data_IF_947991603961
#
_entry.id   IF_947991603961
#
_cell.length_a   1.000
_cell.length_b   1.000
_cell.length_c   1.000
_cell.angle_alpha   90.00
_cell.angle_beta   90.00
_cell.angle_gamma   90.00
#
_symmetry.space_group_name_H-M   'P 1'
#
loop_
_entity.id
_entity.type
_entity.pdbx_description
1 polymer ?
#
# COMPACT_ATOMS: atom_id res chain seq x y z
N UNK A 1 -14.53 -10.65 -13.24
CA UNK A 1 -13.88 -9.50 -12.12
C UNK A 1 -13.62 -8.27 -12.97
N UNK A 2 -15.08 -7.29 -12.45
CA UNK A 2 -14.62 -5.74 -12.72
C UNK A 2 -13.70 -5.14 -12.51
N UNK A 3 -13.30 -3.80 -12.57
CA UNK A 3 -12.54 -3.12 -12.46
C UNK A 3 -12.20 -2.35 -10.75
N UNK A 4 -13.86 -1.65 -10.37
CA UNK A 4 -13.68 -1.13 -9.39
C UNK A 4 -13.29 -2.56 -8.19
N UNK A 5 -14.65 -3.63 -8.69
CA UNK A 5 -13.79 -4.78 -7.50
C UNK A 5 -12.35 -5.03 -7.33
N UNK A 6 -11.00 -4.89 -8.43
CA UNK A 6 -9.53 -5.03 -8.57
C UNK A 6 -9.05 -4.23 -7.85
N UNK A 7 -9.62 -2.98 -7.68
CA UNK A 7 -9.23 -1.79 -6.91
C UNK A 7 -9.51 -1.77 -5.59
N UNK A 8 -10.58 -2.68 -4.69
CA UNK A 8 -11.37 -2.50 -3.87
C UNK A 8 -9.95 -3.65 -2.99
N UNK A 9 -10.19 -4.80 -3.95
CA UNK A 9 -9.05 -6.13 -3.21
C UNK A 9 -7.93 -4.72 -3.54
N UNK A 10 -6.82 -4.70 -4.13
CA UNK A 10 -5.69 -4.29 -3.85
C UNK A 10 -5.58 -2.98 -2.75
N UNK A 11 -6.58 -2.54 -2.52
CA UNK A 11 -6.76 -1.55 -1.70
C UNK A 11 -6.91 -2.23 -0.27
N UNK A 12 -7.68 -2.71 -0.23
CA UNK A 12 -7.87 -3.88 0.94
C UNK A 12 -6.22 -4.63 1.51
N UNK A 13 -5.70 -4.96 0.33
CA UNK A 13 -3.94 -5.49 0.56
C UNK A 13 -3.25 -4.43 1.25
N UNK A 14 -3.57 -3.30 0.87
CA UNK A 14 -3.16 -2.16 1.63
C UNK A 14 -2.92 -1.86 3.14
N UNK A 15 -4.26 -1.87 3.06
CA UNK A 15 -5.08 -1.74 4.45
C UNK A 15 -4.92 -3.24 5.25
N UNK A 16 -3.85 -4.17 4.95
CA UNK A 16 -3.59 -5.33 5.96
C UNK A 16 -4.63 -6.72 5.75
N UNK A 17 -5.89 -6.70 4.81
CA UNK A 17 -6.00 -7.36 4.82
C UNK A 17 -5.88 -8.56 3.70
N UNK A 18 -5.89 -9.92 3.93
CA UNK A 18 -5.06 -10.59 3.22
C UNK A 18 -6.27 -11.04 2.01
N UNK A 19 -6.06 -11.40 0.56
CA UNK A 19 -6.79 -11.10 -0.48
C UNK A 19 -6.76 -12.08 -1.39
N UNK A 20 -7.54 -13.22 -1.32
CA UNK A 20 -7.43 -14.80 -2.19
C UNK A 20 -7.20 -14.39 -3.45
N UNK A 21 -7.53 -13.60 -4.31
CA UNK A 21 -8.25 -12.98 -5.37
C UNK A 21 -6.89 -12.23 -5.86
N UNK A 22 -6.37 -11.39 -5.34
CA UNK A 22 -5.00 -10.59 -5.15
C UNK A 22 -4.44 -10.92 -6.80
N UNK A 23 -3.72 -11.81 -6.63
CA UNK A 23 -3.27 -11.88 -8.69
C UNK A 23 -3.96 -11.23 -9.22
N UNK A 24 -5.55 -12.06 -9.55
CA UNK A 24 -6.26 -11.27 -10.72
C UNK A 24 -6.32 -10.10 -10.73
N UNK A 25 -6.84 -9.53 -9.61
CA UNK A 25 -6.99 -8.12 -9.08
C UNK A 25 -5.86 -6.97 -9.70
N UNK A 26 -4.38 -7.43 -9.16
CA UNK A 26 -3.18 -7.12 -9.78
C UNK A 26 -3.12 -6.58 -11.37
N UNK A 27 -3.44 -7.76 -12.14
CA UNK A 27 -3.59 -8.46 -13.80
C UNK A 27 -4.42 -7.60 -14.18
N UNK A 28 -5.54 -7.40 -13.41
CA UNK A 28 -6.80 -6.51 -14.35
C UNK A 28 -6.04 -4.43 -14.08
N UNK A 29 -5.77 -4.43 -12.90
CA UNK A 29 -5.67 -3.00 -12.32
C UNK A 29 -4.32 -2.73 -13.67
N UNK A 30 -3.29 -3.60 -13.25
CA UNK A 30 -1.98 -3.03 -14.15
C UNK A 30 -1.77 -3.03 -15.51
N UNK A 31 -3.06 -3.91 -16.42
CA UNK A 31 -3.28 -3.81 -18.00
C UNK A 31 -5.10 -3.75 -18.47
N UNK A 32 -5.58 -2.86 -17.31
CA UNK A 32 -6.77 -2.18 -17.79
C UNK A 32 -6.78 -0.80 -19.13
N UNK A 33 -7.27 -0.55 -19.52
CA UNK A 33 -7.18 0.79 -20.79
C UNK A 33 -8.17 1.54 -20.12
N UNK A 34 -9.09 1.53 -18.97
CA UNK A 34 -9.95 2.72 -17.85
C UNK A 34 -9.20 3.30 -17.37
N UNK A 35 -9.64 4.41 -17.00
CA UNK A 35 -8.87 5.62 -16.27
C UNK A 35 -9.10 5.39 -14.67
N UNK A 36 -7.73 5.61 -14.46
CA UNK A 36 -7.16 5.32 -12.92
C UNK A 36 -6.83 6.51 -12.16
N UNK A 37 -7.08 7.89 -12.92
CA UNK A 37 -7.05 9.34 -11.99
C UNK A 37 -7.26 9.53 -10.77
N UNK A 38 -8.36 8.81 -10.21
CA UNK A 38 -9.56 8.82 -9.07
C UNK A 38 -8.35 7.32 -8.48
N UNK A 39 -7.43 6.53 -8.49
CA UNK A 39 -6.86 5.61 -7.74
C UNK A 39 -5.27 5.99 -7.51
N UNK A 40 -5.17 5.09 -6.04
CA UNK A 40 -3.84 5.22 -5.95
C UNK A 40 -2.91 4.50 -6.50
N UNK A 41 -3.33 4.04 -8.28
CA UNK A 41 -2.23 2.74 -8.88
C UNK A 41 -2.31 3.64 -9.97
N UNK A 42 -0.81 3.38 -10.32
CA UNK A 42 -0.01 3.74 -11.63
C UNK A 42 0.10 2.33 -12.60
N UNK A 43 -0.31 2.65 -13.93
CA UNK A 43 -0.38 1.39 -14.75
C UNK A 43 1.10 1.23 -14.90
N UNK A 44 2.19 1.97 -15.05
CA UNK A 44 3.41 1.86 -15.81
C UNK A 44 3.99 1.42 -14.78
N UNK A 45 3.54 1.91 -13.07
CA UNK A 45 4.45 1.64 -11.96
C UNK A 45 4.01 0.29 -11.49
N UNK A 46 3.19 -0.28 -12.23
CA UNK A 46 2.47 -1.72 -11.54
C UNK A 46 3.43 -3.07 -12.74
N UNK A 47 2.98 -2.30 -14.11
CA UNK A 47 4.06 -3.49 -14.61
C UNK A 47 5.43 -3.21 -14.61
N UNK A 48 6.20 -1.93 -14.41
CA UNK A 48 7.65 -2.45 -14.14
C UNK A 48 7.67 -2.98 -12.70
N UNK A 49 7.33 -2.95 -11.74
CA UNK A 49 6.90 -3.92 -10.66
C UNK A 49 6.85 -5.45 -11.19
N UNK A 50 5.92 -5.34 -11.83
CA UNK A 50 5.92 -6.94 -12.28
C UNK A 50 7.14 -6.95 -13.36
N UNK A 51 7.45 -6.60 -14.00
CA UNK A 51 8.54 -6.74 -14.99
C UNK A 51 9.87 -6.49 -14.05
N UNK A 52 10.17 -6.21 -13.12
CA UNK A 52 11.64 -6.02 -11.97
C UNK A 52 11.27 -7.19 -10.96
N UNK A 53 10.32 -8.41 -10.74
CA UNK A 53 9.82 -9.16 -10.33
C UNK A 53 10.39 -10.22 -11.24
N UNK A 54 9.62 -10.30 -12.38
CA UNK A 54 9.91 -11.81 -13.56
C UNK A 54 11.56 -11.65 -13.88
N UNK A 55 11.75 -10.12 -13.93
CA UNK A 55 13.38 -10.35 -14.10
C UNK A 55 14.53 -11.35 -13.20
N UNK A 56 13.70 -11.11 -12.12
CA UNK A 56 14.69 -12.03 -10.76
C UNK A 56 14.34 -13.29 -10.89
N UNK A 57 13.17 -13.98 -11.40
CA UNK A 57 12.76 -15.08 -11.46
C UNK A 57 13.37 -15.65 -12.65
N UNK A 58 13.66 -15.00 -13.78
CA UNK A 58 13.82 -15.91 -15.12
C UNK A 58 15.22 -15.46 -15.66
N UNK A 59 15.31 -14.73 -14.98
CA UNK A 59 16.85 -14.21 -15.60
C UNK A 59 16.94 -13.39 -16.31
N UNK A 60 15.77 -12.71 -17.32
CA UNK A 60 16.00 -12.16 -18.47
C UNK A 60 15.99 -10.76 -17.89
N UNK A 61 16.25 -10.18 -18.70
CA UNK A 61 16.52 -8.46 -18.02
C UNK A 61 15.12 -7.82 -18.47
N UNK A 62 14.78 -6.57 -17.34
CA UNK A 62 13.74 -6.12 -16.85
C UNK A 62 13.14 -5.19 -17.89
N UNK A 63 13.83 -4.52 -19.05
CA UNK A 63 13.58 -3.96 -20.61
C UNK A 63 12.93 -4.77 -21.00
N UNK A 64 13.67 -6.30 -21.40
CA UNK A 64 13.02 -7.14 -22.25
C UNK A 64 12.26 -7.71 -22.13
N UNK A 65 11.55 -7.54 -20.35
CA UNK A 65 10.30 -8.26 -20.17
C UNK A 65 9.11 -7.63 -20.05
N UNK A 66 9.61 -6.66 -19.54
CA UNK A 66 8.56 -5.28 -20.14
C UNK A 66 8.17 -5.18 -21.38
N UNK A 67 9.11 -5.08 -22.14
CA UNK A 67 8.36 -5.08 -23.91
C UNK A 67 7.10 -6.23 -24.39
N UNK A 68 7.73 -7.22 -23.78
CA UNK A 68 6.41 -8.72 -23.65
C UNK A 68 5.48 -8.23 -22.91
N UNK A 69 5.07 -7.36 -22.16
CA UNK A 69 3.83 -7.59 -21.00
C UNK A 69 3.14 -6.17 -21.65
N UNK A 70 2.54 -6.58 -22.67
CA UNK A 70 1.33 -6.36 -23.33
C UNK A 70 -0.30 -6.21 -23.17
N UNK A 71 -0.37 -7.37 -22.34
CA UNK A 71 -1.62 -8.03 -21.84
C UNK A 71 -1.48 -8.98 -20.63
N UNK A 72 -2.59 -9.15 -19.89
CA UNK A 72 -2.51 -10.42 -18.61
C UNK A 72 -2.19 -11.70 -19.32
N UNK A 73 -2.94 -11.91 -20.73
CA UNK A 73 -2.11 -13.59 -21.16
C UNK A 73 -0.60 -13.66 -21.47
N UNK A 74 -0.27 -12.20 -22.43
CA UNK A 74 1.34 -12.28 -22.25
C UNK A 74 1.96 -12.54 -21.20
N UNK A 75 1.86 -11.67 -19.83
CA UNK A 75 2.62 -12.23 -18.42
C UNK A 75 1.83 -13.59 -18.24
N UNK A 76 0.77 -14.29 -18.31
CA UNK A 76 0.37 -15.62 -18.20
C UNK A 76 1.61 -16.49 -19.09
N UNK A 77 1.65 -16.59 -20.47
CA UNK A 77 2.26 -17.38 -21.47
C UNK A 77 3.87 -16.90 -20.94
N UNK A 78 4.49 -15.92 -20.54
CA UNK A 78 5.91 -15.69 -20.42
C UNK A 78 6.17 -16.37 -18.68
N UNK A 79 5.62 -16.46 -17.77
CA UNK A 79 5.49 -16.93 -16.49
C UNK A 79 5.76 -18.76 -16.90
N UNK A 80 4.54 -18.95 -17.61
CA UNK A 80 4.59 -20.29 -18.14
C UNK A 80 5.80 -21.25 -18.73
N UNK A 81 6.43 -20.15 -19.69
CA UNK A 81 7.43 -20.77 -20.50
C UNK A 81 8.59 -20.90 -19.63
N UNK A 82 9.01 -20.22 -18.44
CA UNK A 82 9.80 -19.80 -17.52
C UNK A 82 9.76 -20.94 -16.74
N UNK A 83 8.77 -21.65 -16.28
CA UNK A 83 8.06 -22.72 -15.08
C UNK A 83 8.11 -22.04 -13.96
N UNK A 84 7.34 -20.40 -14.07
CA UNK A 84 7.20 -19.22 -12.62
C UNK A 84 6.07 -19.38 -12.81
N UNK A 85 5.33 -19.73 -11.69
CA UNK A 85 4.39 -19.66 -10.59
C UNK A 85 3.73 -18.26 -10.81
N UNK A 86 3.11 -17.36 -11.61
CA UNK A 86 2.83 -15.78 -11.93
C UNK A 86 1.98 -15.68 -10.47
N UNK A 87 1.01 -16.18 -9.66
CA UNK A 87 0.07 -16.42 -8.65
C UNK A 87 0.87 -16.08 -7.23
N UNK A 88 2.17 -16.96 -7.42
CA UNK A 88 2.78 -17.24 -6.06
C UNK A 88 3.78 -16.29 -6.12
N UNK A 89 4.27 -16.03 -7.27
CA UNK A 89 5.06 -14.63 -7.61
C UNK A 89 4.47 -13.11 -7.05
N UNK A 90 3.06 -13.14 -7.49
CA UNK A 90 2.83 -11.68 -7.69
C UNK A 90 2.41 -11.86 -5.46
N UNK A 91 1.46 -12.92 -5.29
CA UNK A 91 1.23 -12.65 -3.98
C UNK A 91 2.61 -12.80 -3.03
N UNK A 92 3.62 -13.38 -2.87
CA UNK A 92 4.83 -13.36 -2.46
C UNK A 92 5.74 -11.73 -2.74
N UNK A 93 6.07 -10.98 -3.59
CA UNK A 93 6.83 -9.97 -4.19
C UNK A 93 5.82 -8.36 -3.55
N UNK A 94 4.81 -8.72 -4.00
CA UNK A 94 3.57 -7.65 -4.52
C UNK A 94 2.50 -7.21 -3.43
N UNK A 95 2.20 -8.14 -2.94
CA UNK A 95 1.22 -7.97 -1.81
C UNK A 95 1.58 -7.37 -0.63
N UNK A 96 1.07 -6.56 -0.06
CA UNK A 96 1.41 -5.72 1.12
C UNK A 96 0.77 -5.83 2.91
N UNK A 97 0.12 -7.04 2.55
CA UNK A 97 -0.69 -7.35 3.92
C UNK A 97 0.11 -7.35 5.18
N UNK A 98 1.22 -8.18 5.47
CA UNK A 98 1.55 -8.88 5.90
C UNK A 98 3.22 -7.62 6.14
N UNK A 99 3.45 -6.48 5.41
CA UNK A 99 4.32 -5.99 5.05
C UNK A 99 4.44 -4.94 5.41
N UNK A 100 5.91 -4.53 6.04
CA UNK A 100 6.10 -3.26 6.96
C UNK A 100 5.59 -1.87 6.01
N UNK A 101 5.17 -1.04 6.78
CA UNK A 101 5.04 0.35 6.02
C UNK A 101 6.31 0.64 5.69
N UNK A 102 6.77 1.36 4.66
CA UNK A 102 8.32 1.72 4.11
C UNK A 102 8.09 3.30 3.39
N UNK A 103 7.03 3.92 3.36
CA UNK A 103 7.48 5.41 2.88
C UNK A 103 6.01 5.93 3.58
N UNK A 104 5.88 7.26 3.56
CA UNK A 104 4.89 8.08 4.00
C UNK A 104 3.63 8.21 3.35
N UNK A 105 3.74 8.27 1.94
CA UNK A 105 2.15 8.33 1.18
C UNK A 105 1.40 6.69 1.45
N UNK A 106 1.71 5.76 1.67
CA UNK A 106 1.36 4.63 2.34
C UNK A 106 0.74 4.66 3.40
N UNK A 107 1.32 5.28 4.80
CA UNK A 107 1.00 5.49 5.56
C UNK A 107 -0.40 6.40 6.07
N UNK A 108 -0.04 7.48 4.84
CA UNK A 108 -1.20 8.87 4.72
C UNK A 108 -2.70 7.77 4.01
N UNK A 109 -2.32 7.25 3.10
CA UNK A 109 -3.26 5.32 2.44
C UNK A 109 -4.13 5.33 3.30
N UNK A 110 -3.14 4.58 4.55
CA UNK A 110 -4.03 4.32 5.61
C UNK A 110 -4.86 5.03 6.64
N UNK A 111 -4.11 5.71 6.93
CA UNK A 111 -4.37 6.76 8.04
C UNK A 111 -5.38 7.77 7.41
N UNK A 112 -6.08 7.62 5.76
CA UNK A 112 -7.43 8.37 5.41
C UNK A 112 -7.98 6.91 5.75
N UNK A 113 -7.92 5.84 5.30
CA UNK A 113 -9.12 4.69 5.33
C UNK A 113 -9.81 4.51 7.05
N UNK A 114 -9.04 5.41 7.75
CA UNK A 114 -9.83 5.19 9.37
C UNK A 114 -9.01 4.31 10.36
N UNK A 115 -9.48 3.90 11.63
CA UNK A 115 -9.06 3.47 12.76
C UNK A 115 -9.68 2.17 12.58
N UNK A 116 -10.79 1.95 11.73
CA UNK A 116 -11.22 0.31 11.50
C UNK A 116 -9.41 -0.33 10.62
N UNK A 117 -9.20 0.11 10.17
CA UNK A 117 -7.85 -0.29 9.47
C UNK A 117 -6.89 -1.43 9.73
N UNK A 118 -6.50 -2.64 9.72
CA UNK A 118 -5.66 -3.33 10.71
C UNK A 118 -4.54 -2.71 11.11
N UNK A 119 -3.76 -1.69 9.74
CA UNK A 119 -2.63 -1.39 9.70
C UNK A 119 -2.64 0.19 10.21
N UNK A 120 -3.54 0.60 10.95
CA UNK A 120 -3.96 1.92 11.01
C UNK A 120 -2.82 2.70 12.63
N UNK A 121 -2.83 1.72 13.59
CA UNK A 121 -1.80 1.63 14.18
C UNK A 121 -0.24 2.20 13.94
N UNK A 122 0.14 0.97 13.07
CA UNK A 122 1.22 0.93 12.32
C UNK A 122 1.81 2.18 11.27
N UNK A 123 0.80 2.25 10.78
CA UNK A 123 0.99 3.64 10.35
C UNK A 123 0.83 5.18 10.85
N UNK A 124 -0.02 4.86 11.63
CA UNK A 124 -0.10 6.49 13.05
C UNK A 124 1.71 6.27 13.42
N UNK A 125 2.39 5.22 14.20
CA UNK A 125 3.77 5.06 14.78
C UNK A 125 4.37 5.64 13.72
N UNK A 126 4.78 5.07 12.45
CA UNK A 126 5.52 5.49 10.96
C UNK A 126 5.18 6.72 11.10
N UNK A 127 3.94 7.66 10.77
CA UNK A 127 4.36 9.01 10.80
C UNK A 127 5.12 9.70 12.44
N UNK A 128 4.56 9.44 13.21
CA UNK A 128 4.86 10.13 14.42
C UNK A 128 6.43 10.10 14.66
N UNK A 129 6.63 8.60 14.89
CA UNK A 129 8.24 8.20 15.20
C UNK A 129 9.34 7.78 14.19
N UNK A 130 8.56 6.78 13.21
CA UNK A 130 9.76 5.85 12.68
C UNK A 130 9.99 6.25 11.48
N UNK A 131 8.93 6.83 10.42
CA UNK A 131 9.42 7.52 8.89
C UNK A 131 10.39 8.18 8.60
N UNK A 132 11.39 7.97 8.54
CA UNK A 132 12.52 8.83 7.55
C UNK A 132 12.05 10.05 6.42
N UNK A 133 11.60 9.60 6.21
CA UNK A 133 10.78 10.58 4.69
C UNK A 133 9.81 11.23 5.06
N UNK A 134 8.83 11.42 5.96
CA UNK A 134 7.82 12.17 6.83
C UNK A 134 8.40 13.65 6.40
N UNK A 135 7.33 14.20 5.82
CA UNK A 135 7.61 15.73 6.27
C UNK A 135 7.39 16.06 8.20
N UNK A 136 8.16 17.11 8.08
CA UNK A 136 8.03 17.29 9.76
C UNK A 136 6.54 18.44 10.06
N UNK A 137 6.22 19.13 9.13
CA UNK A 137 4.93 19.47 8.81
C UNK A 137 3.75 18.45 9.14
N UNK A 138 4.01 17.58 8.73
CA UNK A 138 2.79 16.70 8.23
C UNK A 138 3.00 15.63 9.80
N UNK A 139 4.41 15.81 10.15
CA UNK A 139 4.47 14.75 11.48
C UNK A 139 3.81 16.05 12.61
N UNK A 140 4.36 16.70 12.86
CA UNK A 140 3.52 17.99 13.80
C UNK A 140 2.05 18.11 14.09
N UNK A 141 1.59 18.34 12.96
CA UNK A 141 -0.10 18.07 12.25
C UNK A 141 -0.58 17.03 12.69
N UNK A 142 -0.12 15.43 12.45
CA UNK A 142 -0.49 14.51 13.20
C UNK A 142 -0.56 14.18 14.52
N UNK A 143 0.80 14.76 15.40
CA UNK A 143 0.93 14.70 16.62
C UNK A 143 0.30 15.47 17.33
N UNK A 144 -0.44 16.81 16.87
CA UNK A 144 -0.95 17.34 17.93
C UNK A 144 -2.02 17.00 17.31
N UNK A 145 -3.09 16.44 15.95
CA UNK A 145 -4.40 16.36 16.47
C UNK A 145 -4.88 14.67 17.68
N UNK A 146 -3.15 13.58 17.25
CA UNK A 146 -3.29 12.78 18.40
C UNK A 146 -3.31 13.30 19.99
N UNK A 147 -2.25 14.35 19.96
CA UNK A 147 -2.57 14.50 21.45
C UNK A 147 -3.97 15.17 21.87
N UNK A 148 -4.45 15.84 20.77
CA UNK A 148 -5.64 16.37 21.26
C UNK A 148 -6.80 15.36 21.20
N UNK A 149 -6.61 14.87 20.82
CA UNK A 149 -7.90 13.45 20.86
C UNK A 149 -7.51 12.55 21.75
N UNK A 150 -6.42 12.23 22.58
CA UNK A 150 -5.73 11.60 23.90
C UNK A 150 -6.67 12.59 24.78
N UNK A 151 -6.11 14.14 24.76
CA UNK A 151 -6.95 14.77 25.78
C UNK A 151 -8.32 14.57 25.84
N UNK A 152 -9.15 15.03 24.94
CA UNK A 152 -10.76 14.94 25.06
C UNK A 152 -10.96 13.34 25.05
N UNK A 153 -10.59 12.32 25.00
CA UNK A 153 -10.65 10.88 25.47
C UNK A 153 -10.54 10.49 26.87
N UNK A 154 -9.72 10.89 27.65
CA UNK A 154 -8.99 10.78 28.86
C UNK A 154 -9.15 11.76 30.03
N UNK A 155 -10.55 12.77 29.75
CA UNK A 155 -10.53 13.52 30.26
C UNK A 155 -8.87 14.69 30.68
N UNK A 156 -8.25 14.33 29.94
CA UNK A 156 -6.83 15.11 30.78
C UNK A 156 -6.51 16.28 29.83
N UNK A 157 -6.07 17.09 30.68
CA UNK A 157 -5.88 18.49 30.35
C UNK A 157 -4.46 18.98 30.12
N UNK A 158 -3.80 19.41 29.03
CA UNK A 158 -2.62 20.12 29.67
C UNK A 158 -2.61 21.99 30.30
N UNK A 159 -1.81 21.62 31.32
CA UNK A 159 -2.48 23.31 32.51
C UNK A 159 -0.70 23.38 31.38
N UNK A 160 -1.10 25.31 31.88
CA UNK A 160 0.14 26.04 30.95
C UNK A 160 1.59 25.95 31.75
N UNK A 161 2.14 24.54 32.20
CA UNK A 161 3.45 24.47 32.30
C UNK A 161 3.34 23.25 32.01
N UNK A 162 2.75 22.36 31.02
CA UNK A 162 2.98 21.38 29.98
C UNK A 162 2.70 20.29 31.28
N UNK A 163 2.12 20.31 32.11
CA UNK A 163 2.06 19.30 32.85
C UNK A 163 0.32 18.29 33.01
N UNK A 164 0.46 17.03 32.81
CA UNK A 164 -1.07 16.17 32.36
C UNK A 164 -1.58 16.01 33.68
N UNK A 165 -2.89 16.98 33.56
CA UNK A 165 -3.85 16.89 35.04
C UNK A 165 -5.03 16.41 34.16
N UNK A 166 -5.75 15.83 35.08
CA UNK A 166 -7.48 14.72 35.06
C UNK A 166 -8.19 15.78 35.71
N UNK A 167 -9.01 16.04 34.65
CA UNK A 167 -10.49 17.00 34.76
C UNK A 167 -11.58 16.19 34.32
N UNK A 168 -12.20 15.51 35.51
CA UNK A 168 -13.46 14.87 35.70
C UNK A 168 -14.69 15.63 35.17
#
# INVERSE_FOLDING_TARGET
MILEEAIAILNADLLGLKQEDYANAWLKVAFTEEDLSESNYDQDTMLDLLSSVLSKQTGGTKSVIRSVLHSPNAAKAMAARNYVDLKWVLERHLMQWDKPINNTGLALVIMAAGGESPKFGDALAYIMETGEDVDPEIREAVISEFNQAVAESDNLSLNESGQIEVTG
#
